data_IF_976549234405
#
_entry.id   IF_976549234405
#
_cell.length_a   1.000
_cell.length_b   1.000
_cell.length_c   1.000
_cell.angle_alpha   90.00
_cell.angle_beta   90.00
_cell.angle_gamma   90.00
#
_symmetry.space_group_name_H-M   'P 1'
#
loop_
_entity.id
_entity.type
_entity.pdbx_description
1 polymer ?
#
# COMPACT_ATOMS: atom_id res chain seq x y z
N UNK A 1 12.47 -14.49 -39.02
CA UNK A 1 14.00 -14.58 -38.36
C UNK A 1 14.32 -15.35 -39.09
N UNK A 2 13.67 -16.72 -39.01
CA UNK A 2 14.12 -17.98 -39.81
C UNK A 2 14.93 -17.88 -41.38
N UNK A 3 14.09 -17.65 -41.78
CA UNK A 3 14.09 -17.20 -43.18
C UNK A 3 15.36 -16.97 -43.22
N UNK A 4 15.84 -15.36 -42.73
CA UNK A 4 16.72 -15.02 -43.35
C UNK A 4 18.06 -15.32 -42.73
N UNK A 5 18.13 -16.51 -41.99
CA UNK A 5 19.01 -16.98 -40.54
C UNK A 5 19.47 -16.27 -39.85
N UNK A 6 18.78 -15.15 -39.07
CA UNK A 6 18.76 -14.70 -37.96
C UNK A 6 18.77 -15.39 -36.85
N UNK A 7 20.40 -15.44 -36.40
CA UNK A 7 20.22 -15.78 -34.84
C UNK A 7 19.56 -14.43 -33.39
N UNK A 8 18.56 -14.56 -33.22
CA UNK A 8 18.30 -13.51 -32.08
C UNK A 8 17.06 -14.10 -31.21
N UNK A 9 17.72 -13.66 -30.24
CA UNK A 9 16.92 -13.76 -29.14
C UNK A 9 15.48 -12.70 -28.57
N UNK A 10 14.29 -12.91 -28.02
CA UNK A 10 13.62 -11.84 -27.60
C UNK A 10 12.41 -12.65 -27.11
N UNK A 11 12.08 -11.56 -26.09
CA UNK A 11 10.57 -11.90 -25.70
C UNK A 11 9.13 -10.86 -26.09
N UNK A 12 8.07 -11.40 -25.90
CA UNK A 12 6.89 -10.67 -26.45
C UNK A 12 5.90 -10.35 -25.19
N UNK A 13 5.74 -8.83 -24.79
CA UNK A 13 5.30 -8.39 -23.74
C UNK A 13 3.44 -8.26 -24.35
N UNK A 14 2.46 -8.12 -23.58
CA UNK A 14 0.91 -7.59 -23.93
C UNK A 14 0.43 -8.77 -24.53
N UNK A 15 0.76 -10.46 -24.20
CA UNK A 15 -0.11 -11.06 -24.98
C UNK A 15 -0.90 -11.41 -24.42
N UNK A 16 -2.14 -11.13 -25.23
CA UNK A 16 -3.45 -11.86 -24.99
C UNK A 16 -3.30 -13.10 -25.30
N UNK A 17 -3.42 -14.26 -24.38
CA UNK A 17 -3.77 -15.80 -24.58
C UNK A 17 -4.95 -15.84 -25.99
N UNK A 18 -4.58 -16.72 -27.00
CA UNK A 18 -5.58 -16.90 -28.12
C UNK A 18 -5.85 -18.36 -28.08
N UNK A 19 -6.79 -19.37 -28.53
CA UNK A 19 -6.90 -20.43 -28.51
C UNK A 19 -5.77 -20.96 -30.05
N UNK A 20 -5.21 -20.25 -31.02
CA UNK A 20 -4.42 -20.30 -32.05
C UNK A 20 -3.25 -20.28 -31.57
N UNK A 21 -2.59 -20.40 -30.12
CA UNK A 21 -1.21 -20.33 -30.12
C UNK A 21 -1.13 -21.70 -29.70
N UNK A 22 -0.96 -22.70 -30.44
CA UNK A 22 -1.00 -24.41 -30.48
C UNK A 22 0.41 -24.85 -30.44
N UNK A 23 0.88 -26.15 -30.25
CA UNK A 23 1.81 -26.54 -29.75
C UNK A 23 2.81 -26.31 -31.49
N UNK A 24 2.63 -26.55 -32.11
CA UNK A 24 3.20 -25.71 -33.39
C UNK A 24 3.83 -24.95 -33.77
N UNK A 25 2.68 -23.38 -33.49
CA UNK A 25 2.84 -22.06 -33.51
C UNK A 25 4.01 -21.95 -32.66
N UNK A 26 4.02 -22.03 -30.98
CA UNK A 26 4.66 -22.06 -30.23
C UNK A 26 6.20 -22.57 -30.44
N UNK A 27 6.71 -23.99 -31.12
CA UNK A 27 7.47 -24.61 -31.39
C UNK A 27 8.11 -23.54 -32.55
N UNK A 28 7.55 -23.17 -33.49
CA UNK A 28 7.54 -22.24 -34.25
C UNK A 28 8.19 -21.00 -33.59
N UNK A 29 7.79 -20.16 -32.70
CA UNK A 29 7.68 -19.19 -31.92
C UNK A 29 9.17 -19.54 -31.95
N UNK A 30 9.71 -20.40 -31.36
CA UNK A 30 10.93 -20.76 -30.04
C UNK A 30 12.16 -20.82 -31.20
N UNK A 31 11.88 -21.27 -31.97
CA UNK A 31 13.40 -21.57 -33.14
C UNK A 31 13.42 -20.41 -33.26
N UNK A 32 12.26 -19.79 -33.66
CA UNK A 32 12.83 -18.51 -34.39
C UNK A 32 13.51 -17.35 -33.47
N UNK A 33 13.23 -18.00 -32.30
CA UNK A 33 14.11 -16.78 -31.29
C UNK A 33 13.29 -16.69 -29.83
N UNK A 34 11.78 -16.77 -29.53
CA UNK A 34 11.20 -16.28 -28.45
C UNK A 34 11.76 -17.62 -27.49
N UNK A 35 11.81 -16.16 -26.20
CA UNK A 35 12.23 -17.50 -24.70
C UNK A 35 11.49 -17.46 -24.01
N UNK A 36 10.72 -15.89 -23.75
CA UNK A 36 9.55 -15.66 -23.22
C UNK A 36 8.25 -14.75 -23.38
N UNK A 37 7.11 -14.77 -22.89
CA UNK A 37 5.96 -14.03 -22.80
C UNK A 37 5.44 -13.51 -21.52
N UNK A 38 5.29 -12.41 -21.92
CA UNK A 38 4.44 -11.88 -20.51
C UNK A 38 3.19 -11.55 -20.82
N UNK A 39 2.12 -12.35 -20.34
CA UNK A 39 0.78 -12.43 -20.35
C UNK A 39 -0.04 -11.76 -18.68
N UNK A 40 -0.68 -10.67 -19.14
CA UNK A 40 -1.72 -10.90 -18.00
C UNK A 40 -3.24 -11.37 -18.56
N UNK A 41 -3.30 -12.45 -17.14
CA UNK A 41 -4.38 -12.88 -17.08
C UNK A 41 -5.40 -12.68 -16.29
N UNK A 42 -4.87 -11.82 -15.17
CA UNK A 42 -5.72 -10.50 -14.20
C UNK A 42 -6.72 -11.17 -13.36
N UNK A 43 -6.97 -12.23 -13.79
CA UNK A 43 -7.98 -12.79 -12.65
C UNK A 43 -8.32 -14.35 -13.23
N UNK A 44 -7.84 -15.23 -12.29
CA UNK A 44 -8.55 -16.70 -12.11
C UNK A 44 -9.94 -17.21 -12.10
N UNK A 45 -11.07 -16.40 -12.04
CA UNK A 45 -12.23 -16.48 -12.25
C UNK A 45 -12.97 -16.04 -13.20
N UNK A 46 -13.37 -17.19 -14.27
CA UNK A 46 -13.87 -16.41 -15.86
C UNK A 46 -14.91 -15.45 -15.47
N UNK A 47 -16.18 -15.64 -14.66
CA UNK A 47 -16.76 -14.34 -14.40
C UNK A 47 -16.30 -13.02 -14.17
N UNK A 48 -15.44 -13.03 -13.17
CA UNK A 48 -14.43 -11.25 -13.44
C UNK A 48 -13.35 -11.47 -14.59
N UNK A 49 -12.91 -11.84 -15.01
CA UNK A 49 -12.71 -12.01 -16.78
C UNK A 49 -13.38 -11.31 -17.63
N UNK A 50 -14.86 -12.05 -18.06
CA UNK A 50 -16.17 -11.51 -18.48
C UNK A 50 -16.58 -10.39 -18.16
N UNK A 51 -16.52 -9.70 -16.58
CA UNK A 51 -16.93 -8.70 -16.24
C UNK A 51 -15.87 -7.47 -16.94
N UNK A 52 -14.61 -7.73 -16.89
CA UNK A 52 -13.36 -6.64 -16.79
C UNK A 52 -13.66 -6.83 -18.78
N UNK A 53 -14.55 -7.44 -19.15
CA UNK A 53 -13.98 -7.69 -20.82
C UNK A 53 -12.41 -8.15 -21.41
N UNK A 54 -12.48 -8.93 -20.35
CA UNK A 54 -10.66 -9.38 -20.88
C UNK A 54 -10.63 -9.88 -21.68
N UNK A 55 -11.57 -10.57 -22.47
CA UNK A 55 -11.95 -11.65 -23.56
C UNK A 55 -11.00 -12.70 -23.72
N UNK A 56 -10.48 -13.40 -22.94
CA UNK A 56 -9.54 -14.50 -22.40
C UNK A 56 -10.33 -15.90 -21.55
N UNK A 57 -10.37 -17.11 -22.09
CA UNK A 57 -10.65 -17.79 -21.45
C UNK A 57 -9.88 -18.33 -20.35
N UNK A 58 -10.15 -19.16 -19.50
CA UNK A 58 -8.75 -19.59 -17.87
C UNK A 58 -8.04 -20.79 -18.40
N UNK A 59 -9.72 -22.06 -19.43
CA UNK A 59 -9.09 -23.08 -19.78
C UNK A 59 -7.84 -22.69 -20.66
N UNK A 60 -7.95 -22.48 -21.31
CA UNK A 60 -6.84 -21.31 -22.52
C UNK A 60 -5.89 -21.14 -22.07
N UNK A 61 -5.61 -20.29 -20.89
CA UNK A 61 -4.62 -20.04 -20.38
C UNK A 61 -3.92 -21.16 -19.63
N UNK A 62 -4.38 -22.08 -18.96
CA UNK A 62 -3.89 -22.83 -18.15
C UNK A 62 -3.13 -23.70 -19.22
N UNK A 63 -4.31 -23.95 -20.38
CA UNK A 63 -3.39 -25.02 -21.72
C UNK A 63 -2.09 -24.43 -22.00
N UNK A 64 -2.15 -22.69 -22.47
CA UNK A 64 -0.82 -22.24 -22.63
C UNK A 64 -0.17 -21.88 -21.85
N UNK A 65 0.01 -22.13 -20.39
CA UNK A 65 1.17 -22.20 -19.36
C UNK A 65 1.93 -23.26 -19.98
N UNK A 66 1.20 -24.29 -19.50
CA UNK A 66 1.60 -25.80 -19.70
C UNK A 66 2.15 -26.08 -21.57
N UNK A 67 1.24 -25.88 -22.63
CA UNK A 67 2.84 -25.81 -23.81
C UNK A 67 3.50 -24.75 -23.56
N UNK A 68 3.85 -23.66 -23.17
CA UNK A 68 4.93 -22.76 -23.00
C UNK A 68 6.20 -23.42 -22.16
N UNK A 69 5.96 -24.49 -21.18
CA UNK A 69 6.57 -24.96 -20.66
C UNK A 69 7.41 -26.36 -21.28
N UNK A 70 6.44 -26.73 -22.05
CA UNK A 70 6.38 -27.61 -22.66
C UNK A 70 7.68 -27.78 -23.95
N UNK A 71 7.54 -26.74 -24.46
CA UNK A 71 7.90 -25.88 -25.79
C UNK A 71 9.67 -25.42 -25.52
N UNK A 72 9.96 -24.98 -24.31
CA UNK A 72 10.91 -24.34 -23.82
C UNK A 72 10.56 -22.49 -23.88
N UNK A 73 9.49 -22.19 -23.69
CA UNK A 73 9.19 -20.51 -23.39
C UNK A 73 8.61 -20.50 -22.17
N UNK A 74 9.23 -19.52 -21.59
CA UNK A 74 8.58 -19.33 -20.17
C UNK A 74 7.64 -18.14 -20.53
N UNK A 75 6.40 -18.53 -19.58
CA UNK A 75 5.45 -17.66 -19.28
C UNK A 75 5.91 -16.91 -18.24
N UNK A 76 5.45 -15.63 -18.55
CA UNK A 76 5.44 -14.75 -17.09
C UNK A 76 4.19 -14.07 -17.21
N UNK A 77 3.40 -14.33 -15.82
CA UNK A 77 1.97 -14.05 -15.84
C UNK A 77 1.72 -12.51 -14.52
N UNK A 78 0.97 -11.95 -14.77
CA UNK A 78 0.63 -10.89 -14.37
C UNK A 78 -1.42 -11.48 -13.30
N UNK A 79 -1.34 -10.83 -12.41
CA UNK A 79 -2.70 -11.17 -11.92
C UNK A 79 -2.98 -9.67 -10.61
N UNK A 80 -4.04 -9.89 -11.15
CA UNK A 80 -4.98 -8.32 -10.07
C UNK A 80 -5.92 -8.80 -9.35
N UNK A 81 -4.94 -8.84 -7.86
CA UNK A 81 -5.86 -8.62 -6.39
C UNK A 81 -6.51 -7.89 -5.96
N UNK A 82 -8.16 -8.56 -6.10
CA UNK A 82 -9.41 -7.30 -5.53
C UNK A 82 -9.74 -7.09 -6.55
N UNK A 83 -10.06 -7.78 -7.60
CA UNK A 83 -11.24 -6.61 -8.33
C UNK A 83 -12.06 -6.49 -8.00
N UNK A 84 -12.81 -4.92 -8.62
CA UNK A 84 -14.17 -4.70 -7.81
C UNK A 84 -15.09 -6.12 -8.15
N UNK A 85 -16.00 -6.24 -7.24
CA UNK A 85 -17.31 -7.04 -7.32
C UNK A 85 -16.79 -8.54 -7.14
N UNK A 86 -15.13 -8.53 -6.85
CA UNK A 86 -14.77 -10.00 -6.69
C UNK A 86 -15.35 -10.60 -5.07
N UNK A 87 -16.08 -11.26 -4.71
CA UNK A 87 -16.27 -12.42 -3.90
C UNK A 87 -15.36 -12.88 -2.86
N UNK A 88 -15.86 -13.37 -1.60
CA UNK A 88 -14.79 -14.14 -0.85
C UNK A 88 -14.74 -15.19 -0.99
N UNK A 89 -15.65 -16.16 -1.97
CA UNK A 89 -15.45 -17.36 -2.21
C UNK A 89 -14.55 -17.44 -3.44
N UNK A 90 -14.44 -16.78 -4.35
CA UNK A 90 -13.81 -16.43 -5.73
C UNK A 90 -12.69 -16.15 -5.22
N UNK A 91 -12.23 -15.34 -4.21
CA UNK A 91 -10.78 -14.51 -3.98
C UNK A 91 -10.51 -16.17 -3.02
N UNK A 92 -11.08 -16.66 -2.64
CA UNK A 92 -10.36 -18.09 -1.85
C UNK A 92 -9.89 -18.72 -3.12
N UNK A 93 -10.45 -19.07 -4.34
CA UNK A 93 -10.61 -19.99 -5.22
C UNK A 93 -9.17 -19.32 -6.15
N UNK A 94 -9.29 -17.61 -5.76
CA UNK A 94 -8.16 -17.15 -6.87
C UNK A 94 -6.48 -17.50 -6.08
N UNK A 95 -6.79 -17.53 -4.48
CA UNK A 95 -5.43 -17.80 -3.49
C UNK A 95 -4.96 -19.40 -4.20
N UNK A 96 -5.90 -19.92 -4.23
CA UNK A 96 -5.06 -21.42 -4.64
C UNK A 96 -4.81 -21.53 -6.09
N UNK A 97 -5.73 -20.79 -7.30
CA UNK A 97 -4.59 -20.23 -8.26
C UNK A 97 -3.40 -19.70 -8.17
N UNK A 98 -3.22 -18.72 -7.34
CA UNK A 98 -1.76 -17.76 -7.01
C UNK A 98 -1.00 -18.81 -6.21
N UNK A 99 -1.55 -19.77 -5.52
CA UNK A 99 -0.78 -21.29 -4.94
C UNK A 99 -0.13 -21.94 -5.99
N UNK A 100 -0.61 -22.08 -7.11
CA UNK A 100 -0.51 -23.16 -8.43
C UNK A 100 0.51 -23.28 -9.36
N UNK A 101 0.54 -21.35 -9.50
CA UNK A 101 0.96 -20.67 -10.60
C UNK A 101 2.49 -20.07 -10.45
N UNK A 102 3.61 -19.61 -10.02
CA UNK A 102 4.01 -18.72 -9.94
C UNK A 102 3.81 -17.68 -10.82
N UNK A 103 3.72 -16.44 -10.43
CA UNK A 103 3.36 -15.01 -10.77
C UNK A 103 3.26 -13.70 -10.39
N UNK A 104 3.69 -12.57 -11.19
CA UNK A 104 3.52 -11.24 -10.66
C UNK A 104 2.20 -11.17 -10.13
N UNK A 105 1.60 -10.29 -9.08
CA UNK A 105 0.27 -10.21 -8.70
C UNK A 105 0.14 -8.47 -7.92
N UNK A 106 -0.22 -7.45 -8.34
CA UNK A 106 -1.09 -6.08 -8.03
C UNK A 106 -2.13 -6.25 -7.38
N UNK A 107 -2.24 -4.82 -6.32
CA UNK A 107 -3.38 -4.83 -6.16
C UNK A 107 -4.34 -4.09 -6.80
N UNK A 108 -5.54 -4.01 -6.97
CA UNK A 108 -6.52 -3.28 -7.81
C UNK A 108 -6.06 -1.79 -7.10
N UNK A 109 -6.60 -0.92 -8.86
CA UNK A 109 -6.09 0.28 -8.79
C UNK A 109 -6.99 0.87 -9.76
N UNK A 110 -7.96 1.88 -9.35
CA UNK A 110 -8.65 2.62 -10.14
C UNK A 110 -8.29 3.58 -11.44
N UNK A 111 -8.01 3.14 -12.62
CA UNK A 111 -7.25 4.32 -13.15
C UNK A 111 -8.44 5.22 -13.95
N UNK A 112 -8.05 6.01 -14.21
CA UNK A 112 -8.70 6.93 -15.76
C UNK A 112 -8.27 5.83 -16.85
N UNK A 113 -9.92 6.00 -17.61
CA UNK A 113 -10.00 5.67 -18.99
C UNK A 113 -10.43 4.33 -18.76
N UNK A 114 -10.36 3.95 -17.67
CA UNK A 114 -10.91 2.09 -17.51
C UNK A 114 -12.13 2.24 -17.86
N UNK A 115 -12.70 0.40 -17.90
CA UNK A 115 -14.45 0.73 -17.94
C UNK A 115 -15.18 0.88 -16.80
N UNK A 116 -14.21 0.19 -15.31
CA UNK A 116 -14.61 0.75 -14.42
C UNK A 116 -14.69 2.31 -13.59
N UNK A 117 -14.04 2.57 -13.97
CA UNK A 117 -14.23 4.40 -14.10
C UNK A 117 -15.31 4.70 -15.19
N UNK A 118 -15.54 4.29 -16.21
CA UNK A 118 -16.85 5.03 -17.12
C UNK A 118 -17.86 4.37 -16.64
N UNK A 119 -17.95 3.32 -16.06
CA UNK A 119 -19.27 2.31 -15.73
C UNK A 119 -19.13 2.02 -14.48
N UNK A 120 -18.85 2.77 -13.01
CA UNK A 120 -18.29 2.43 -12.09
C UNK A 120 -19.91 1.69 -11.01
N UNK A 121 -21.05 1.85 -11.52
CA UNK A 121 -22.19 1.05 -10.87
C UNK A 121 -22.09 -0.30 -11.12
N UNK A 122 -21.56 -0.85 -12.48
CA UNK A 122 -21.70 -2.22 -12.84
C UNK A 122 -20.61 -2.88 -12.41
N UNK A 123 -19.49 -2.50 -11.31
CA UNK A 123 -18.71 -3.33 -10.96
C UNK A 123 -18.66 -3.00 -9.72
N UNK A 124 -20.23 -2.67 -8.92
CA UNK A 124 -20.34 -2.65 -7.74
C UNK A 124 -18.96 -0.90 -7.01
N UNK A 125 -19.22 -0.18 -7.35
CA UNK A 125 -17.70 0.37 -7.16
C UNK A 125 -18.35 2.14 -7.02
N UNK A 126 -18.32 3.17 -6.12
CA UNK A 126 -18.56 4.72 -6.58
C UNK A 126 -17.09 5.45 -6.21
N UNK A 127 -17.15 6.09 -7.50
CA UNK A 127 -15.86 7.16 -7.46
C UNK A 127 -15.95 8.42 -6.20
N UNK A 128 -15.02 8.00 -5.40
CA UNK A 128 -15.10 9.28 -4.25
C UNK A 128 -14.18 10.53 -5.10
N UNK A 129 -13.16 10.39 -5.26
CA UNK A 129 -11.83 11.44 -5.97
C UNK A 129 -11.23 10.95 -6.74
N UNK A 130 -10.56 12.16 -7.63
CA UNK A 130 -9.20 11.98 -8.07
C UNK A 130 -7.81 12.11 -7.18
N UNK A 131 -7.20 11.18 -7.05
CA UNK A 131 -6.05 11.06 -6.57
C UNK A 131 -4.86 12.19 -6.58
N UNK A 132 -4.63 13.16 -5.59
CA UNK A 132 -3.92 13.91 -5.70
C UNK A 132 -2.38 13.95 -5.89
N UNK A 133 -1.44 13.84 -6.38
CA UNK A 133 -0.28 13.59 -6.84
C UNK A 133 0.84 14.48 -5.76
N UNK A 134 0.54 16.15 -6.24
CA UNK A 134 0.98 16.97 -5.22
C UNK A 134 0.56 18.10 -5.29
N UNK A 135 0.62 19.60 -4.72
CA UNK A 135 0.29 20.73 -4.83
C UNK A 135 1.41 21.56 -5.40
N UNK A 136 0.57 22.55 -5.74
CA UNK A 136 2.25 23.15 -6.50
C UNK A 136 1.29 24.67 -6.48
N UNK A 137 2.05 25.94 -6.80
CA UNK A 137 1.01 27.49 -6.12
C UNK A 137 0.24 27.70 -7.52
N UNK A 138 0.09 26.66 -8.12
CA UNK A 138 -0.96 26.77 -9.40
C UNK A 138 -1.82 26.02 -9.39
N UNK A 139 -2.16 25.08 -8.64
CA UNK A 139 -3.13 24.04 -7.99
C UNK A 139 -2.75 22.88 -7.84
N UNK A 140 -3.32 22.20 -7.67
CA UNK A 140 -3.33 20.81 -7.67
C UNK A 140 -3.27 19.99 -8.76
N UNK A 141 -2.04 19.39 -8.99
CA UNK A 141 -1.86 17.59 -9.85
C UNK A 141 -2.38 16.85 -9.62
N UNK A 142 -3.42 16.50 -10.36
CA UNK A 142 -3.83 14.74 -9.96
C UNK A 142 -3.31 13.69 -10.77
N UNK A 143 -3.01 12.60 -10.12
CA UNK A 143 -2.54 11.51 -10.65
C UNK A 143 -3.86 10.69 -11.74
N UNK A 144 -3.30 10.06 -12.82
CA UNK A 144 -4.57 9.03 -13.32
C UNK A 144 -5.23 7.82 -12.69
N UNK A 145 -5.11 8.47 -10.95
CA UNK A 145 -6.15 7.48 -10.11
C UNK A 145 -7.01 7.76 -9.49
N UNK A 146 -8.22 7.40 -9.08
CA UNK A 146 -9.06 7.35 -8.39
C UNK A 146 -9.20 6.89 -6.50
N UNK A 147 -9.73 7.42 -5.98
CA UNK A 147 -9.97 7.51 -4.55
C UNK A 147 -11.30 6.75 -4.57
N UNK A 148 -12.11 5.06 -4.44
CA UNK A 148 -13.22 5.00 -4.85
C UNK A 148 -13.41 4.18 -3.54
N UNK A 149 -15.06 3.68 -3.45
CA UNK A 149 -15.52 2.58 -2.09
C UNK A 149 -15.95 1.07 -3.02
N UNK A 150 -15.94 0.63 -2.27
CA UNK A 150 -16.33 -0.99 -3.01
C UNK A 150 -17.61 -1.21 -2.25
N UNK A 151 -19.21 -0.92 -3.31
CA UNK A 151 -20.23 -1.20 -2.27
C UNK A 151 -20.55 -2.56 -2.77
N UNK A 152 -19.96 -3.47 -3.69
CA UNK A 152 -20.03 -4.80 -3.60
C UNK A 152 -19.01 -5.54 -3.63
N UNK A 153 -18.96 -6.94 -3.33
CA UNK A 153 -17.75 -7.60 -3.12
C UNK A 153 -16.86 -7.26 -1.79
N UNK A 154 -15.48 -7.66 -2.00
CA UNK A 154 -14.38 -7.33 -1.44
C UNK A 154 -13.73 -5.95 -2.02
N UNK A 155 -13.23 -5.35 -1.08
CA UNK A 155 -12.12 -3.84 -1.73
C UNK A 155 -10.74 -4.71 -1.99
N UNK A 156 -10.01 -4.11 -2.67
CA UNK A 156 -8.43 -4.52 -2.74
C UNK A 156 -7.75 -4.38 -1.53
N UNK A 157 -7.97 -3.67 -0.52
CA UNK A 157 -7.22 -3.64 1.10
C UNK A 157 -7.54 -5.19 1.67
N UNK A 158 -8.30 -4.83 1.71
CA UNK A 158 -9.55 -6.49 1.80
C UNK A 158 -8.92 -7.82 1.59
N UNK A 159 -9.01 -7.95 -0.39
CA UNK A 159 -8.40 -9.01 -0.64
C UNK A 159 -6.73 -8.99 -0.46
N UNK A 160 -6.31 -7.96 -0.40
CA UNK A 160 -4.78 -8.24 -0.16
C UNK A 160 -4.39 -8.72 1.33
N UNK A 161 -5.09 -8.21 2.40
CA UNK A 161 -4.65 -8.94 3.42
C UNK A 161 -4.88 -10.33 3.55
N UNK A 162 -6.50 -10.84 3.16
CA UNK A 162 -6.58 -12.39 3.11
C UNK A 162 -5.45 -13.10 2.53
N UNK A 163 -4.83 -12.53 1.11
CA UNK A 163 -3.58 -13.34 0.34
C UNK A 163 -2.27 -13.26 0.98
N UNK A 164 -2.20 -11.79 2.07
CA UNK A 164 -1.09 -11.94 3.40
C UNK A 164 -1.02 -13.58 4.18
N UNK A 165 -2.74 -13.25 4.61
CA UNK A 165 -3.24 -14.59 5.51
C UNK A 165 -2.63 -15.87 5.21
N UNK A 166 -2.93 -16.02 3.85
CA UNK A 166 -2.69 -17.29 3.42
C UNK A 166 -1.89 -18.01 3.11
N UNK A 167 -1.02 -17.03 3.50
CA UNK A 167 0.67 -17.58 3.00
C UNK A 167 1.79 -17.61 2.09
N UNK A 168 2.98 -17.59 2.41
CA UNK A 168 3.56 -17.55 0.94
C UNK A 168 3.22 -17.82 -0.15
N UNK A 169 3.34 -17.59 -1.51
CA UNK A 169 3.12 -18.20 -2.78
C UNK A 169 4.22 -17.84 -3.76
N UNK A 170 4.10 -18.76 -4.49
CA UNK A 170 5.25 -18.81 -5.53
C UNK A 170 5.07 -17.50 -6.36
N UNK A 171 5.54 -16.84 -6.36
CA UNK A 171 6.02 -15.84 -6.87
C UNK A 171 6.98 -16.07 -8.59
N UNK A 172 7.11 -15.05 -9.31
CA UNK A 172 8.10 -15.73 -10.45
C UNK A 172 9.41 -14.74 -9.96
N UNK A 173 10.26 -14.96 -10.60
CA UNK A 173 11.45 -13.85 -10.65
C UNK A 173 10.74 -12.42 -11.35
N UNK A 174 11.43 -11.30 -10.12
CA UNK A 174 11.38 -10.44 -11.21
C UNK A 174 11.53 -10.22 -12.24
N UNK A 175 10.67 -9.02 -13.01
CA UNK A 175 10.68 -8.65 -14.17
C UNK A 175 11.85 -7.67 -14.35
N UNK A 176 13.15 -7.88 -14.77
CA UNK A 176 14.69 -7.37 -14.95
C UNK A 176 14.27 -6.50 -15.88
N UNK A 177 13.18 -6.18 -16.73
CA UNK A 177 13.27 -5.37 -17.67
C UNK A 177 14.06 -6.19 -19.25
N UNK A 178 13.21 -5.94 -20.04
CA UNK A 178 13.49 -6.78 -21.74
C UNK A 178 14.69 -6.99 -21.80
N UNK A 179 15.84 -6.22 -21.74
CA UNK A 179 17.01 -6.43 -21.89
C UNK A 179 17.64 -7.67 -20.75
N UNK A 180 17.39 -7.42 -19.88
CA UNK A 180 18.46 -8.42 -18.65
C UNK A 180 17.18 -10.07 -19.30
N UNK A 181 15.88 -9.73 -19.01
CA UNK A 181 15.17 -10.96 -19.36
C UNK A 181 15.81 -11.94 -20.85
N UNK A 182 16.40 -10.92 -21.80
CA UNK A 182 16.55 -11.45 -22.87
C UNK A 182 18.07 -12.46 -22.81
N UNK A 183 18.76 -11.47 -22.31
CA UNK A 183 20.35 -11.65 -21.79
C UNK A 183 20.38 -13.08 -20.96
N UNK A 184 19.32 -12.79 -19.94
CA UNK A 184 19.41 -14.03 -19.64
C UNK A 184 18.51 -15.43 -19.56
N UNK A 185 17.77 -15.41 -20.95
CA UNK A 185 17.26 -16.68 -21.25
C UNK A 185 17.75 -18.12 -21.24
N UNK A 186 19.02 -17.61 -21.58
CA UNK A 186 20.17 -18.62 -22.27
C UNK A 186 21.03 -19.61 -21.26
N UNK A 187 20.27 -18.95 -19.50
CA UNK A 187 20.84 -19.54 -18.33
C UNK A 187 20.12 -20.11 -17.88
N UNK A 188 20.68 -20.71 -17.01
CA UNK A 188 19.51 -21.53 -15.93
C UNK A 188 18.86 -20.54 -15.05
N UNK A 189 18.71 -18.76 -15.30
CA UNK A 189 17.99 -18.08 -14.47
C UNK A 189 16.46 -18.88 -14.33
N UNK A 190 15.88 -18.57 -15.67
CA UNK A 190 14.40 -18.99 -16.01
C UNK A 190 14.02 -20.57 -15.32
N UNK A 191 14.91 -21.21 -15.56
CA UNK A 191 14.59 -22.36 -15.06
C UNK A 191 14.61 -22.85 -13.85
N UNK A 192 14.88 -21.97 -12.63
CA UNK A 192 14.51 -22.02 -11.29
C UNK A 192 13.63 -20.94 -11.01
N UNK A 193 12.19 -21.32 -10.61
CA UNK A 193 11.44 -21.13 -9.86
C UNK A 193 11.53 -20.34 -8.17
N UNK A 194 12.85 -20.70 -7.75
CA UNK A 194 12.64 -19.91 -6.82
C UNK A 194 13.45 -18.71 -6.91
N UNK A 195 12.64 -17.29 -6.23
CA UNK A 195 13.31 -16.23 -5.86
C UNK A 195 14.69 -16.16 -5.26
N UNK A 196 15.27 -15.15 -5.82
CA UNK A 196 16.66 -14.50 -5.00
C UNK A 196 16.24 -13.81 -3.91
N UNK A 197 16.60 -13.72 -2.90
CA UNK A 197 16.63 -13.06 -1.56
C UNK A 197 16.07 -11.29 -2.39
N UNK A 198 15.03 -11.09 -1.57
CA UNK A 198 14.68 -9.46 -2.29
C UNK A 198 16.00 -8.30 -1.69
N UNK A 199 16.08 -7.80 -3.26
CA UNK A 199 17.00 -6.59 -2.88
C UNK A 199 17.12 -6.01 -1.25
N UNK A 200 18.26 -5.81 -1.38
CA UNK A 200 18.56 -4.49 0.03
C UNK A 200 17.60 -2.96 0.01
N UNK A 201 16.88 -2.79 0.29
CA UNK A 201 15.87 -1.89 0.16
C UNK A 201 16.45 -0.66 0.01
N UNK A 202 15.89 0.17 -0.70
CA UNK A 202 16.26 1.76 -0.73
C UNK A 202 16.96 2.18 0.36
N UNK A 203 16.00 2.10 2.00
CA UNK A 203 16.52 2.42 2.92
C UNK A 203 18.26 2.48 3.43
N UNK A 204 18.13 0.61 2.99
CA UNK A 204 19.29 0.04 3.91
C UNK A 204 20.88 0.51 2.50
N UNK A 205 19.95 0.29 1.71
CA UNK A 205 21.18 0.94 0.49
C UNK A 205 21.79 2.41 0.90
N UNK A 206 20.65 2.99 1.20
CA UNK A 206 21.38 4.52 1.54
C UNK A 206 21.39 4.78 2.80
N UNK A 207 21.66 3.52 3.89
CA UNK A 207 22.17 4.08 5.09
C UNK A 207 23.44 3.63 5.48
N UNK A 208 24.26 2.63 4.09
CA UNK A 208 25.53 1.96 3.95
C UNK A 208 25.93 3.34 3.40
N UNK A 209 25.25 4.25 2.23
CA UNK A 209 26.09 5.07 1.48
C UNK A 209 26.10 6.66 2.35
N UNK A 210 25.19 6.77 3.78
CA UNK A 210 25.56 7.57 4.74
C UNK A 210 26.41 7.54 5.52
N UNK A 211 26.58 6.03 5.71
CA UNK A 211 27.56 5.71 6.60
C UNK A 211 29.20 5.76 6.04
N UNK A 212 29.16 5.24 4.81
CA UNK A 212 30.57 6.21 3.88
C UNK A 212 30.69 7.11 3.86
N UNK A 213 29.64 8.18 3.53
CA UNK A 213 29.99 9.52 3.49
C UNK A 213 30.28 10.29 4.95
N UNK A 214 29.54 9.81 6.31
CA UNK A 214 30.08 10.06 7.21
C UNK A 214 31.60 9.54 7.75
N UNK A 215 31.65 8.53 7.20
CA UNK A 215 33.41 8.23 7.51
C UNK A 215 33.94 9.01 7.03
N UNK A 216 34.07 9.11 5.53
CA UNK A 216 34.67 10.29 4.60
C UNK A 216 34.70 11.92 5.75
N UNK A 217 33.23 12.33 6.19
CA UNK A 217 33.11 13.24 6.75
C UNK A 217 34.12 13.74 8.29
N UNK A 218 34.87 12.51 8.32
CA UNK A 218 35.81 12.56 9.61
C UNK A 218 34.45 12.29 11.22
N UNK A 219 33.51 11.46 10.35
CA UNK A 219 32.56 11.33 11.64
C UNK A 219 31.55 12.19 12.03
N UNK A 220 31.30 13.39 11.46
CA UNK A 220 30.49 14.53 11.29
C UNK A 220 29.09 14.24 10.42
N UNK A 221 28.19 14.25 10.99
CA UNK A 221 27.12 14.52 9.95
C UNK A 221 26.40 15.70 10.10
N UNK A 222 26.08 16.14 8.95
CA UNK A 222 24.97 17.57 8.61
C UNK A 222 24.26 17.46 9.25
N UNK A 223 23.04 18.18 9.29
CA UNK A 223 21.25 18.20 9.26
C UNK A 223 21.02 16.87 7.80
N UNK A 224 21.49 17.27 7.02
CA UNK A 224 20.44 15.95 5.67
C UNK A 224 20.95 14.93 6.24
N UNK A 225 22.29 14.94 6.51
CA UNK A 225 22.47 13.39 7.11
C UNK A 225 21.86 12.71 8.13
N UNK A 226 21.16 13.47 8.91
CA UNK A 226 20.53 13.25 10.52
C UNK A 226 19.12 12.87 10.07
N UNK A 227 18.11 14.04 8.80
CA UNK A 227 17.68 13.63 8.77
C UNK A 227 17.25 12.34 7.31
N UNK A 228 17.80 12.21 6.76
CA UNK A 228 18.05 11.10 6.12
C UNK A 228 18.11 9.69 6.86
N UNK A 229 19.22 9.70 7.62
CA UNK A 229 19.62 8.63 8.40
C UNK A 229 18.57 8.22 9.71
N UNK A 230 17.60 9.27 10.33
CA UNK A 230 16.39 9.02 10.45
C UNK A 230 15.33 8.52 9.78
N UNK A 231 15.01 8.79 8.63
CA UNK A 231 13.86 8.11 7.98
C UNK A 231 14.02 6.99 7.32
N UNK A 232 15.10 6.77 7.23
CA UNK A 232 15.48 5.10 6.68
C UNK A 232 15.62 4.15 8.11
N UNK A 233 16.09 4.68 8.96
CA UNK A 233 15.84 3.97 10.45
C UNK A 233 14.74 3.51 10.60
N UNK A 234 13.53 4.92 10.82
CA UNK A 234 12.17 4.37 10.93
C UNK A 234 11.80 3.61 9.69
N UNK A 235 11.85 3.81 8.21
CA UNK A 235 11.21 2.86 7.38
C UNK A 235 12.04 1.50 7.60
N UNK A 236 13.12 1.43 8.01
CA UNK A 236 13.38 -0.04 8.61
C UNK A 236 12.89 -0.84 10.23
N UNK A 237 12.14 0.01 10.46
CA UNK A 237 11.77 -0.16 12.15
C UNK A 237 12.72 0.26 13.32
N UNK A 238 14.10 0.23 12.84
CA UNK A 238 15.00 0.31 13.95
C UNK A 238 15.06 1.47 14.70
N UNK A 239 13.50 1.61 15.36
CA UNK A 239 13.30 2.44 16.26
C UNK A 239 14.47 3.24 16.96
N UNK A 240 15.09 2.24 18.02
CA UNK A 240 16.24 2.38 18.76
C UNK A 240 16.86 3.23 18.43
N UNK A 241 17.83 2.84 16.94
CA UNK A 241 18.76 3.77 16.50
C UNK A 241 18.13 5.04 16.19
N UNK A 242 17.09 5.14 15.59
CA UNK A 242 16.54 6.29 15.33
C UNK A 242 16.39 7.11 16.16
N UNK A 243 16.06 6.99 17.68
CA UNK A 243 15.67 7.78 18.96
C UNK A 243 17.11 8.27 19.08
N UNK A 244 17.78 7.52 18.98
CA UNK A 244 19.41 7.96 19.12
C UNK A 244 20.07 9.04 17.83
N UNK A 245 19.80 8.88 17.07
CA UNK A 245 20.54 10.01 15.83
C UNK A 245 19.46 10.83 16.00
N UNK A 246 18.00 11.15 16.57
CA UNK A 246 17.57 11.97 16.82
C UNK A 246 17.91 13.06 17.96
N UNK A 247 17.99 12.13 18.78
CA UNK A 247 19.02 13.22 20.16
C UNK A 247 20.38 13.68 19.82
N UNK A 248 20.71 13.12 19.11
CA UNK A 248 22.52 13.58 18.69
C UNK A 248 21.75 14.75 17.71
N UNK A 249 20.82 14.72 17.02
CA UNK A 249 20.27 15.87 16.31
C UNK A 249 19.99 17.02 16.38
N UNK A 250 18.83 16.74 17.48
CA UNK A 250 18.56 18.01 18.77
C UNK A 250 19.88 18.48 19.17
N UNK A 251 21.18 18.02 19.68
CA UNK A 251 22.25 18.72 20.64
C UNK A 251 22.29 18.83 19.12
N UNK A 252 23.06 18.69 18.15
CA UNK A 252 23.79 19.49 16.83
C UNK A 252 22.62 20.66 16.83
N UNK A 253 21.30 21.09 16.78
CA UNK A 253 20.73 22.18 16.51
C UNK A 253 20.80 23.29 17.99
N UNK A 254 21.03 22.57 18.73
CA UNK A 254 21.09 23.51 19.74
C UNK A 254 22.31 24.60 19.83
N UNK A 255 23.36 23.90 19.30
CA UNK A 255 25.09 24.30 18.67
C UNK A 255 25.22 25.45 17.66
N UNK A 256 23.93 25.58 16.67
CA UNK A 256 24.03 26.84 16.14
C UNK A 256 23.73 26.07 14.12
N UNK A 257 24.35 24.93 14.70
CA UNK A 257 24.10 23.78 13.08
C UNK A 257 22.51 23.65 12.82
N UNK A 258 22.07 23.94 11.85
CA UNK A 258 20.61 23.47 11.43
C UNK A 258 19.69 23.26 12.35
N UNK A 259 19.90 25.08 12.31
CA UNK A 259 18.57 25.82 13.14
C UNK A 259 17.34 25.50 12.33
N UNK A 260 17.36 25.74 11.01
CA UNK A 260 16.51 25.32 9.57
C UNK A 260 15.69 24.12 9.73
N UNK A 261 16.52 23.04 10.34
CA UNK A 261 15.41 21.33 10.18
C UNK A 261 15.19 21.29 11.57
N UNK A 262 15.09 22.36 12.88
CA UNK A 262 14.66 21.23 13.96
C UNK A 262 13.73 21.60 14.51
N UNK A 263 12.27 21.69 13.61
CA UNK A 263 11.45 21.19 13.91
C UNK A 263 11.13 20.28 13.49
N UNK A 264 12.00 19.51 12.15
CA UNK A 264 11.76 18.40 11.56
C UNK A 264 12.43 17.22 12.68
N UNK A 265 13.62 17.68 13.03
CA UNK A 265 13.88 16.59 14.41
C UNK A 265 13.33 16.56 15.43
N UNK A 266 12.12 17.65 15.74
CA UNK A 266 11.63 17.78 16.98
C UNK A 266 10.20 17.19 16.53
N UNK A 267 9.66 16.57 15.23
CA UNK A 267 9.00 16.02 14.57
C UNK A 267 9.23 14.30 14.66
N UNK A 268 10.25 13.74 13.88
CA UNK A 268 10.95 12.69 14.16
C UNK A 268 10.95 12.22 15.78
N UNK A 269 11.64 12.77 16.76
CA UNK A 269 11.93 12.81 17.79
C UNK A 269 10.77 12.58 18.93
N UNK A 270 9.45 13.20 18.46
CA UNK A 270 8.35 13.06 19.50
C UNK A 270 7.38 12.01 18.84
N UNK A 271 7.49 12.06 17.34
CA UNK A 271 7.15 10.85 16.94
C UNK A 271 7.63 9.43 17.89
N UNK A 272 8.58 9.04 17.91
CA UNK A 272 9.35 8.00 18.76
C UNK A 272 9.24 8.12 20.14
N UNK A 273 9.20 8.86 20.43
CA UNK A 273 8.41 9.17 21.87
C UNK A 273 7.01 8.75 21.99
N UNK A 274 6.33 8.76 21.42
CA UNK A 274 5.22 8.54 21.53
C UNK A 274 4.91 7.23 21.12
N UNK A 275 5.81 6.50 20.05
CA UNK A 275 5.70 5.12 19.82
C UNK A 275 6.35 4.40 20.85
N UNK A 276 6.97 4.90 22.00
CA UNK A 276 7.76 4.74 23.21
C UNK A 276 7.05 4.33 24.26
N UNK A 277 5.85 4.98 24.10
CA UNK A 277 4.60 5.56 25.62
C UNK A 277 5.29 7.04 26.17
N UNK A 278 6.31 7.11 25.81
CA UNK A 278 6.62 8.33 26.71
C UNK A 278 5.94 9.80 26.31
N UNK A 279 4.48 9.98 26.42
CA UNK A 279 3.83 10.89 26.24
C UNK A 279 4.22 12.20 26.77
N UNK A 280 4.13 11.75 27.68
CA UNK A 280 5.10 13.14 29.04
C UNK A 280 5.64 13.91 28.43
N UNK A 281 6.81 13.61 27.88
CA UNK A 281 7.94 14.02 27.46
C UNK A 281 7.96 14.48 25.93
N UNK A 282 6.78 14.01 25.22
CA UNK A 282 6.51 14.60 24.41
C UNK A 282 6.00 16.43 24.33
N UNK A 283 4.68 15.93 25.93
CA UNK A 283 3.93 17.29 26.00
C UNK A 283 5.51 18.72 26.48
N UNK A 284 6.33 17.86 27.33
CA UNK A 284 7.49 18.70 27.75
C UNK A 284 8.39 19.00 26.31
N UNK A 285 8.80 18.24 25.71
CA UNK A 285 9.53 18.99 24.26
C UNK A 285 8.63 19.82 23.74
N UNK A 286 7.61 19.55 23.21
CA UNK A 286 6.61 20.61 22.26
C UNK A 286 6.34 21.77 23.04
N UNK A 287 6.05 23.23 22.40
CA UNK A 287 5.60 24.25 22.80
C UNK A 287 4.05 23.87 23.29
N UNK A 288 3.25 25.01 23.84
CA UNK A 288 1.67 24.71 23.94
C UNK A 288 1.20 24.65 22.56
N UNK A 289 1.68 25.50 21.78
CA UNK A 289 1.22 26.22 20.39
C UNK A 289 1.95 25.75 19.11
N UNK A 290 2.26 25.13 18.56
CA UNK A 290 3.17 24.51 17.59
C UNK A 290 2.81 25.28 16.42
N UNK A 291 3.85 25.55 15.86
CA UNK A 291 3.85 26.37 14.70
C UNK A 291 3.82 25.63 13.51
N UNK A 292 4.34 24.26 13.34
CA UNK A 292 4.33 23.49 12.31
C UNK A 292 3.02 22.62 12.65
N UNK A 293 2.31 22.18 11.56
CA UNK A 293 0.76 21.36 12.04
C UNK A 293 1.11 19.72 12.13
N UNK A 294 2.29 19.62 11.68
CA UNK A 294 2.72 18.24 12.03
C UNK A 294 3.14 17.86 13.54
N UNK A 295 3.54 19.03 14.54
CA UNK A 295 3.90 18.41 15.75
C UNK A 295 2.60 18.79 16.56
N UNK A 296 1.45 19.20 16.04
CA UNK A 296 0.19 19.64 16.73
C UNK A 296 -0.35 17.87 16.61
N UNK A 297 -0.11 17.31 15.63
CA UNK A 297 -0.78 15.45 15.37
C UNK A 297 0.30 15.17 16.44
N UNK A 298 1.66 15.51 16.85
CA UNK A 298 2.37 14.27 17.40
C UNK A 298 1.58 14.93 18.90
N UNK A 299 1.60 16.06 19.44
CA UNK A 299 1.02 16.59 20.59
C UNK A 299 -0.29 16.60 20.36
N UNK A 300 -1.27 16.40 20.01
CA UNK A 300 -2.32 15.49 19.90
C UNK A 300 -2.50 14.28 20.19
N UNK A 301 -1.62 13.16 20.20
CA UNK A 301 -1.62 12.40 20.10
C UNK A 301 -0.80 11.51 21.78
N UNK A 302 -0.42 12.22 21.58
CA UNK A 302 0.49 12.25 23.48
C UNK A 302 -0.79 13.04 24.43
N UNK A 303 -1.81 13.97 24.14
CA UNK A 303 -2.76 13.92 25.03
C UNK A 303 -3.68 13.17 24.79
N UNK A 304 -4.21 12.86 23.61
CA UNK A 304 -5.06 11.59 23.88
C UNK A 304 -4.37 10.03 24.78
N UNK A 305 -3.19 9.90 24.74
CA UNK A 305 -2.82 8.17 25.63
C UNK A 305 -2.71 9.14 26.59
N UNK A 306 -2.92 10.34 27.38
CA UNK A 306 -2.78 10.66 28.20
C UNK A 306 -4.56 11.21 29.03
N UNK A 307 -5.50 10.72 28.63
CA UNK A 307 -6.59 10.85 28.31
C UNK A 307 -6.97 12.28 28.77
N UNK A 308 -6.57 13.00 27.67
CA UNK A 308 -7.15 14.63 27.88
C UNK A 308 -7.38 14.93 26.68
N UNK A 309 -8.84 14.51 26.69
CA UNK A 309 -9.54 14.53 25.53
C UNK A 309 -10.07 16.36 24.61
N UNK A 310 -10.49 16.96 25.68
CA UNK A 310 -10.32 18.57 25.35
C UNK A 310 -9.30 19.46 24.69
N UNK A 311 -8.38 18.84 25.31
CA UNK A 311 -6.78 19.02 24.82
C UNK A 311 -6.37 18.43 23.89
N UNK A 312 -6.53 17.43 23.02
CA UNK A 312 -6.45 16.26 22.05
C UNK A 312 -7.55 17.39 21.05
N UNK A 313 -8.73 17.54 20.95
CA UNK A 313 -9.21 18.37 19.99
C UNK A 313 -9.19 19.45 19.77
N UNK A 314 -8.68 20.59 20.72
CA UNK A 314 -7.94 21.80 20.37
C UNK A 314 -6.65 21.62 19.29
N UNK A 315 -5.99 20.89 19.32
CA UNK A 315 -4.63 20.44 18.78
C UNK A 315 -4.96 19.69 17.42
N UNK A 316 -5.52 18.98 17.09
CA UNK A 316 -6.64 18.21 16.36
C UNK A 316 -7.00 19.38 15.63
N UNK A 317 -8.17 20.42 15.82
CA UNK A 317 -8.84 21.51 14.97
C UNK A 317 -7.68 22.73 14.68
N UNK A 318 -6.93 22.72 15.49
CA UNK A 318 -5.42 23.91 14.74
C UNK A 318 -4.46 23.08 13.68
N UNK A 319 -4.75 21.95 14.18
CA UNK A 319 -3.61 20.99 13.07
C UNK A 319 -4.36 20.89 11.12
N UNK A 320 -5.91 20.36 11.22
CA UNK A 320 -6.66 20.46 10.32
C UNK A 320 -7.06 21.95 9.98
N UNK A 321 -7.77 22.87 10.48
CA UNK A 321 -7.17 24.01 9.92
C UNK A 321 -6.50 24.66 9.25
N UNK A 322 -5.46 24.25 9.36
CA UNK A 322 -3.66 24.66 8.71
C UNK A 322 -4.06 23.42 6.86
N UNK A 323 -4.84 22.55 6.86
CA UNK A 323 -5.24 21.53 5.89
C UNK A 323 -4.14 20.80 6.21
N UNK A 324 -3.32 20.31 7.60
CA UNK A 324 -2.76 19.16 7.60
C UNK A 324 -3.20 18.09 8.41
N UNK A 325 -3.85 16.79 7.13
CA UNK A 325 -4.31 15.69 7.69
C UNK A 325 -3.65 14.27 7.81
N UNK A 326 -3.87 13.41 8.82
CA UNK A 326 -3.64 12.62 9.38
C UNK A 326 -4.78 11.15 9.34
N UNK A 327 -4.13 10.06 8.64
CA UNK A 327 -5.38 8.82 9.00
C UNK A 327 -6.09 8.89 10.12
N UNK A 328 -4.76 8.62 11.41
CA UNK A 328 -5.50 8.31 12.35
C UNK A 328 -6.59 9.36 13.14
N UNK A 329 -6.12 10.76 12.52
CA UNK A 329 -6.72 12.18 13.42
C UNK A 329 -8.50 12.60 13.55
N UNK A 330 -8.85 11.85 12.09
CA UNK A 330 -10.17 11.98 12.59
C UNK A 330 -10.84 10.67 13.43
N UNK A 331 -10.71 9.87 13.58
CA UNK A 331 -10.59 8.59 14.48
C UNK A 331 -10.44 8.89 16.41
N UNK A 332 -9.42 9.60 16.41
CA UNK A 332 -8.99 10.19 17.74
C UNK A 332 -10.16 11.56 17.74
N UNK A 333 -10.60 12.04 17.38
CA UNK A 333 -11.47 13.17 17.26
C UNK A 333 -12.30 12.87 17.41
N UNK A 334 -13.05 11.54 16.86
CA UNK A 334 -14.05 10.95 17.11
C UNK A 334 -14.20 10.45 18.66
N UNK A 335 -13.58 9.71 18.92
CA UNK A 335 -13.21 8.76 20.72
C UNK A 335 -13.54 10.73 21.85
N UNK A 336 -12.78 11.39 21.65
CA UNK A 336 -12.45 12.24 22.62
C UNK A 336 -13.62 13.15 22.32
N UNK A 337 -14.71 13.36 20.95
CA UNK A 337 -15.78 13.75 21.40
C UNK A 337 -17.07 12.39 22.33
N UNK A 338 -16.63 11.22 22.33
CA UNK A 338 -17.19 10.44 22.84
C UNK A 338 -16.80 10.72 24.34
N UNK A 339 -16.23 10.68 24.75
CA UNK A 339 -15.22 10.50 26.23
C UNK A 339 -15.74 11.80 26.73
N UNK A 340 -16.33 12.89 25.57
CA UNK A 340 -16.68 14.21 26.42
C UNK A 340 -18.67 14.19 26.19
N UNK A 341 -19.11 13.07 26.26
CA UNK A 341 -20.23 12.70 26.05
C UNK A 341 -20.96 13.98 25.01
N UNK A 342 -20.63 13.58 23.67
CA UNK A 342 -20.69 14.24 22.48
C UNK A 342 -21.06 13.43 21.33
N UNK A 343 -22.13 12.76 21.74
CA UNK A 343 -21.79 11.55 20.38
C UNK A 343 -22.45 11.72 18.83
N UNK A 344 -22.97 13.04 19.01
CA UNK A 344 -23.80 13.43 17.96
C UNK A 344 -22.42 14.01 16.85
N UNK A 345 -21.23 14.84 17.64
CA UNK A 345 -19.70 15.15 17.02
C UNK A 345 -18.83 13.52 17.01
N UNK A 346 -19.10 13.00 17.59
CA UNK A 346 -18.15 11.94 17.57
C UNK A 346 -18.92 10.97 16.29
N UNK A 347 -20.22 11.01 16.03
CA UNK A 347 -20.66 10.29 14.49
C UNK A 347 -20.00 10.93 13.60
N UNK A 348 -20.12 12.11 13.56
CA UNK A 348 -19.67 13.36 12.15
C UNK A 348 -17.89 12.84 12.22
N UNK A 349 -17.45 12.92 12.90
CA UNK A 349 -15.75 12.50 13.28
C UNK A 349 -15.35 10.97 12.69
N UNK A 350 -16.28 10.01 12.79
CA UNK A 350 -16.10 8.36 12.74
C UNK A 350 -16.44 8.35 11.36
N UNK A 351 -17.79 8.80 10.50
CA UNK A 351 -17.91 8.46 9.48
C UNK A 351 -16.90 8.85 8.85
N UNK A 352 -15.61 10.25 8.49
CA UNK A 352 -14.87 10.58 7.95
C UNK A 352 -13.72 10.01 8.17
N UNK A 353 -13.69 8.85 9.71
CA UNK A 353 -12.47 7.84 10.00
C UNK A 353 -12.49 6.86 9.25
N UNK A 354 -13.96 6.58 9.07
CA UNK A 354 -14.09 5.39 8.31
C UNK A 354 -13.72 5.32 6.73
N UNK A 355 -13.96 6.32 6.23
CA UNK A 355 -13.81 6.79 4.78
C UNK A 355 -12.03 6.68 4.59
N UNK A 356 -11.37 6.85 5.52
CA UNK A 356 -9.90 6.83 5.24
C UNK A 356 -9.14 5.38 5.49
N UNK A 357 -10.30 4.85 6.40
CA UNK A 357 -9.63 3.70 7.66
C UNK A 357 -10.81 2.42 7.28
N UNK A 358 -11.33 2.28 6.34
CA UNK A 358 -12.48 1.36 6.39
C UNK A 358 -12.05 -0.25 6.99
N UNK A 359 -11.03 -0.39 7.11
CA UNK A 359 -10.47 -1.61 7.43
C UNK A 359 -10.75 -1.97 8.94
N UNK A 360 -10.78 -1.37 9.49
CA UNK A 360 -10.55 -0.91 11.10
C UNK A 360 -12.51 -0.91 12.14
N UNK A 361 -12.46 -2.25 12.54
CA UNK A 361 -13.30 -2.89 13.13
C UNK A 361 -13.69 -1.42 14.21
N UNK A 362 -12.79 -1.20 15.10
CA UNK A 362 -12.93 -0.32 16.92
C UNK A 362 -13.73 1.26 15.44
N UNK A 363 -13.66 1.35 14.35
CA UNK A 363 -14.18 3.03 14.32
C UNK A 363 -15.74 2.44 14.13
N UNK A 364 -16.38 0.87 13.57
CA UNK A 364 -17.62 1.14 13.86
C UNK A 364 -18.07 0.80 15.33
N UNK A 365 -17.31 0.05 16.45
CA UNK A 365 -17.48 -0.13 17.56
C UNK A 365 -17.71 0.47 18.38
N UNK A 366 -16.92 2.26 17.45
CA UNK A 366 -16.94 3.39 18.31
C UNK A 366 -18.59 4.06 18.02
N UNK A 367 -18.87 3.74 16.71
CA UNK A 367 -20.43 4.07 15.74
C UNK A 367 -21.30 3.75 16.39
N UNK A 368 -21.16 2.58 16.76
CA UNK A 368 -22.03 2.14 17.38
C UNK A 368 -22.49 2.35 18.73
N UNK A 369 -21.24 2.70 19.87
CA UNK A 369 -21.56 2.96 20.77
C UNK A 369 -22.38 4.69 21.53
N UNK A 370 -21.88 5.43 20.20
CA UNK A 370 -22.41 6.82 19.80
C UNK A 370 -24.23 6.44 19.56
N UNK A 371 -23.93 5.70 18.85
CA UNK A 371 -25.39 5.57 18.16
C UNK A 371 -26.70 5.18 19.04
N UNK A 372 -26.00 4.22 20.09
CA UNK A 372 -26.91 3.71 21.45
C UNK A 372 -27.04 5.07 22.17
N UNK A 373 -26.30 5.60 22.39
CA UNK A 373 -26.06 6.91 23.32
C UNK A 373 -27.09 7.99 22.71
N UNK A 374 -27.54 7.96 21.29
CA UNK A 374 -28.39 8.80 20.68
C UNK A 374 -29.96 8.14 20.81
N UNK A 375 -29.95 6.81 21.14
CA UNK A 375 -30.87 6.13 21.22
C UNK A 375 -31.30 5.56 19.46
N UNK A 376 -30.35 5.47 19.01
CA UNK A 376 -30.52 4.61 18.04
C UNK A 376 -29.96 3.28 17.94
N UNK A 377 -30.89 2.68 18.38
CA UNK A 377 -30.26 1.26 19.03
C UNK A 377 -30.01 0.51 16.93
N UNK A 378 -30.99 0.58 16.25
CA UNK A 378 -31.12 0.10 14.48
C UNK A 378 -29.77 0.07 14.30
N UNK A 379 -29.11 0.89 13.88
CA UNK A 379 -28.60 1.51 13.37
C UNK A 379 -27.17 0.97 14.36
N UNK A 380 -27.01 1.20 15.88
CA UNK A 380 -26.23 0.95 16.54
C UNK A 380 -25.73 -0.96 16.28
N UNK A 381 -27.13 -1.63 16.14
CA UNK A 381 -26.72 -2.66 15.80
C UNK A 381 -26.17 -3.34 14.17
N UNK A 382 -26.69 -2.27 13.60
CA UNK A 382 -25.94 -2.57 12.08
C UNK A 382 -24.57 -2.18 12.27
N UNK A 383 -23.88 -1.19 12.87
CA UNK A 383 -22.66 -0.91 13.24
C UNK A 383 -21.76 -2.00 13.69
N UNK A 384 -22.17 -2.35 14.66
CA UNK A 384 -21.78 -3.86 15.47
C UNK A 384 -21.39 -5.13 14.40
N UNK A 385 -22.76 -5.47 13.61
CA UNK A 385 -22.92 -6.44 12.60
C UNK A 385 -21.38 -5.77 12.06
N UNK A 386 -21.60 -4.75 11.27
CA UNK A 386 -20.11 -4.08 10.72
C UNK A 386 -18.24 -4.52 11.27
N UNK A 387 -18.53 -4.35 12.19
CA UNK A 387 -17.54 -4.42 13.02
C UNK A 387 -17.15 -5.56 13.30
N UNK A 388 -18.15 -7.00 13.38
CA UNK A 388 -17.75 -7.98 13.42
C UNK A 388 -17.57 -9.06 12.36
N UNK A 389 -18.11 -8.15 11.01
CA UNK A 389 -18.17 -8.83 9.71
C UNK A 389 -16.38 -8.23 9.69
N UNK A 390 -16.04 -7.42 9.73
CA UNK A 390 -14.09 -6.62 9.28
C UNK A 390 -13.40 -7.71 10.58
N UNK A 391 -13.77 -7.67 11.71
CA UNK A 391 -13.11 -8.49 12.79
C UNK A 391 -12.59 -10.23 12.32
N UNK A 392 -13.76 -10.52 11.32
CA UNK A 392 -13.89 -11.79 10.57
C UNK A 392 -12.91 -11.70 9.91
N UNK A 393 -13.38 -10.43 9.10
CA UNK A 393 -11.64 -10.50 8.13
C UNK A 393 -10.69 -10.73 8.04
N UNK A 394 -10.34 -9.39 9.33
CA UNK A 394 -8.92 -9.72 10.01
C UNK A 394 -8.50 -10.73 10.39
N UNK A 395 -9.04 -11.91 11.01
CA UNK A 395 -8.84 -13.04 11.60
C UNK A 395 -8.45 -12.66 13.15
N UNK A 396 -9.53 -11.96 13.38
CA UNK A 396 -9.63 -11.54 15.03
C UNK A 396 -10.59 -11.85 15.48
#
# INVERSE_FOLDING_TARGET
MLKRGLEVQFGAEGVRVEAAFDRETLQLAHRAGLRWVYVGIESGTQRLLDLIEKGIDIETVEHFIQLCREVGVTPQLSFIVGLPSTTPQELQAEIEFLKRHPMDSSSFVLMLGSPMQERPADFGIRIEDRQVLYAAPRGLVHAPRFYFTVEEGLSPAQADALVEQAGPRRRMRPHLGEVHATLLADTGFFQSEARPPDPATGAEIALQTLSQQRQQAGGQGDARWFLHTLGCLEDQSRLEEAFTIAQAAMTATANGSGAAYREAFLLHLTTLLNYGGQSERVLQLLPRQPALPALRGERARALFALERPAETLRELRAMLAAGYEIRWAYYIQGLCYEALNRPAKALKSLNKAEQRDWLEPDINQAKARCLSALNRPVEAQAEQAKAQRKQRCLGQ
#
